data_IF_353981008042
#
_entry.id   IF_353981008042
#
_cell.length_a   1.000
_cell.length_b   1.000
_cell.length_c   1.000
_cell.angle_alpha   90.00
_cell.angle_beta   90.00
_cell.angle_gamma   90.00
#
_symmetry.space_group_name_H-M   'P 1'
#
loop_
_entity.id
_entity.type
_entity.pdbx_description
1 polymer ?
#
# COMPACT_ATOMS: atom_id res chain seq x y z
N UNK A 1 21.15 -17.99 50.38
CA UNK A 1 22.67 -17.74 49.98
C UNK A 1 23.11 -16.83 48.72
N UNK A 2 22.80 -15.81 49.02
CA UNK A 2 23.25 -14.77 48.58
C UNK A 2 24.98 -15.09 47.82
N UNK A 3 24.78 -14.20 46.77
CA UNK A 3 26.01 -13.38 46.43
C UNK A 3 25.81 -11.74 45.80
N UNK A 4 26.28 -10.79 46.42
CA UNK A 4 26.72 -9.53 45.76
C UNK A 4 27.63 -9.28 45.16
N UNK A 5 26.88 -8.35 44.17
CA UNK A 5 28.10 -7.14 43.64
C UNK A 5 29.36 -7.28 43.03
N UNK A 6 29.26 -6.50 42.10
CA UNK A 6 30.20 -5.25 41.91
C UNK A 6 29.93 -4.08 40.25
N UNK A 7 30.14 -2.98 40.91
CA UNK A 7 29.93 -2.09 40.31
C UNK A 7 31.17 -1.65 39.05
N UNK A 8 31.19 -1.14 38.47
CA UNK A 8 32.37 -0.19 37.95
C UNK A 8 31.55 0.84 36.94
N UNK A 9 32.11 1.77 37.05
CA UNK A 9 31.70 3.15 36.81
C UNK A 9 33.58 3.56 35.62
N UNK A 10 33.57 3.57 34.82
CA UNK A 10 34.31 4.82 34.40
C UNK A 10 33.88 5.70 33.22
N UNK A 11 33.83 6.71 33.89
CA UNK A 11 33.74 8.24 33.32
C UNK A 11 35.21 8.67 32.39
N UNK A 12 34.86 9.36 31.43
CA UNK A 12 35.97 10.08 30.38
C UNK A 12 35.32 11.08 29.35
N UNK A 13 35.29 11.95 29.93
CA UNK A 13 35.15 13.14 29.11
C UNK A 13 35.53 14.40 27.86
N UNK A 14 35.18 14.48 27.61
CA UNK A 14 35.41 15.67 26.08
C UNK A 14 36.49 15.99 26.10
N UNK A 15 36.12 16.70 24.19
CA UNK A 15 36.88 17.38 24.09
C UNK A 15 35.79 17.85 22.61
N UNK A 16 35.52 18.91 22.68
CA UNK A 16 35.13 20.42 22.39
C UNK A 16 36.16 20.99 21.34
N UNK A 17 36.31 21.31 19.91
CA UNK A 17 36.83 22.00 19.28
C UNK A 17 35.94 23.45 18.31
N UNK A 18 35.73 24.33 18.77
CA UNK A 18 35.27 25.34 17.94
C UNK A 18 36.75 26.12 17.14
N UNK A 19 35.78 25.84 15.98
CA UNK A 19 36.98 26.49 14.71
C UNK A 19 35.65 28.11 14.43
N UNK A 20 35.99 29.01 14.84
CA UNK A 20 35.85 30.31 13.86
C UNK A 20 37.05 30.92 13.13
N UNK A 21 36.50 31.32 12.25
CA UNK A 21 37.38 32.19 11.21
C UNK A 21 36.48 33.27 10.53
N UNK A 22 36.38 33.94 10.72
CA UNK A 22 35.99 35.91 10.42
C UNK A 22 37.06 35.77 9.00
N UNK A 23 35.47 37.14 8.77
CA UNK A 23 35.77 38.07 7.53
C UNK A 23 36.61 38.87 6.95
N UNK A 24 36.15 39.36 5.69
CA UNK A 24 36.85 40.45 4.80
C UNK A 24 35.96 41.11 4.05
N UNK A 25 35.85 41.96 3.98
CA UNK A 25 35.06 42.97 3.19
C UNK A 25 36.18 43.35 2.57
N UNK A 26 35.75 43.65 0.84
CA UNK A 26 36.26 44.81 -0.17
C UNK A 26 35.08 45.53 -0.91
N UNK A 27 34.91 46.78 -0.79
CA UNK A 27 34.40 47.67 -1.66
C UNK A 27 35.21 48.43 -2.26
N UNK A 28 34.96 48.32 -3.67
CA UNK A 28 34.86 49.63 -4.41
C UNK A 28 33.95 49.79 -5.14
N UNK A 29 33.08 50.66 -5.73
CA UNK A 29 32.38 51.52 -6.20
C UNK A 29 33.06 52.04 -7.60
N UNK A 30 32.52 52.50 -8.57
CA UNK A 30 32.59 53.84 -9.63
C UNK A 30 30.99 53.87 -10.32
N UNK A 31 31.03 55.01 -10.09
CA UNK A 31 30.14 55.70 -10.92
C UNK A 31 30.11 56.20 -12.16
N UNK A 32 29.72 55.96 -13.15
CA UNK A 32 29.14 56.74 -14.43
C UNK A 32 28.10 57.09 -15.00
N UNK A 33 27.20 58.05 -14.96
CA UNK A 33 26.56 58.64 -16.08
C UNK A 33 27.08 59.11 -17.00
N UNK A 34 26.16 59.01 -18.39
CA UNK A 34 25.87 59.61 -19.46
C UNK A 34 24.46 58.56 -20.41
N UNK A 35 23.66 59.17 -20.55
CA UNK A 35 22.95 59.67 -22.12
C UNK A 35 21.67 59.16 -22.16
N UNK A 36 20.98 59.85 -21.90
CA UNK A 36 18.88 59.41 -22.97
C UNK A 36 19.60 60.14 -24.20
N UNK A 37 19.46 59.27 -25.07
CA UNK A 37 18.56 58.87 -26.24
C UNK A 37 17.17 58.15 -26.64
N UNK A 38 16.53 58.80 -26.84
CA UNK A 38 14.85 58.32 -27.32
C UNK A 38 14.93 57.76 -28.44
N UNK A 39 14.98 56.13 -28.76
CA UNK A 39 15.14 55.58 -30.06
C UNK A 39 13.48 54.97 -30.25
N UNK A 40 12.52 54.67 -31.20
CA UNK A 40 10.90 54.78 -31.71
C UNK A 40 10.57 53.75 -31.41
N UNK A 41 9.53 53.50 -31.07
CA UNK A 41 8.34 52.62 -30.40
C UNK A 41 8.93 51.57 -30.99
N UNK A 42 9.04 50.23 -30.86
CA UNK A 42 9.17 49.12 -31.65
C UNK A 42 7.70 48.13 -31.03
N UNK A 43 7.28 48.30 -32.13
CA UNK A 43 5.71 47.44 -31.38
C UNK A 43 6.24 45.53 -30.98
N UNK A 44 6.47 45.10 -29.44
CA UNK A 44 6.45 43.88 -28.99
C UNK A 44 5.46 42.91 -29.80
N UNK A 45 5.72 41.92 -30.30
CA UNK A 45 5.48 41.12 -31.07
C UNK A 45 4.78 40.23 -29.69
N UNK A 46 3.51 39.53 -29.67
CA UNK A 46 3.05 38.66 -28.82
C UNK A 46 3.92 37.82 -28.79
N UNK A 47 4.02 37.18 -27.12
CA UNK A 47 5.01 35.69 -27.28
C UNK A 47 4.24 35.12 -27.94
N UNK A 48 5.04 33.80 -28.63
CA UNK A 48 4.84 32.63 -29.04
C UNK A 48 3.31 31.94 -27.90
N UNK A 49 2.23 31.74 -28.52
CA UNK A 49 1.08 30.75 -28.00
C UNK A 49 2.16 29.30 -27.22
N UNK A 50 2.25 29.08 -26.20
CA UNK A 50 2.64 27.85 -25.80
C UNK A 50 1.41 27.16 -26.34
N UNK A 51 2.26 26.33 -27.44
CA UNK A 51 1.46 25.21 -27.69
C UNK A 51 1.26 24.51 -26.67
N UNK A 52 0.29 23.95 -25.52
CA UNK A 52 -0.24 23.26 -24.88
C UNK A 52 -0.27 21.85 -25.79
N UNK A 53 0.78 21.05 -25.65
CA UNK A 53 0.59 19.57 -26.62
C UNK A 53 -0.23 19.04 -25.36
N UNK A 54 -1.43 18.75 -25.56
CA UNK A 54 -2.16 17.98 -24.92
C UNK A 54 -1.42 16.46 -24.92
N UNK A 55 -0.77 15.97 -24.25
CA UNK A 55 -0.21 14.80 -23.74
C UNK A 55 -1.90 13.70 -24.14
N UNK A 56 -1.69 13.04 -25.03
CA UNK A 56 -2.54 12.20 -25.03
C UNK A 56 -2.28 10.60 -23.96
N UNK A 57 -3.41 11.13 -22.63
CA UNK A 57 -3.09 10.24 -21.72
C UNK A 57 -3.47 8.87 -22.29
N UNK A 58 -2.48 7.78 -22.13
CA UNK A 58 -2.61 6.82 -22.71
C UNK A 58 -3.74 6.00 -21.86
N UNK A 59 -5.31 5.98 -22.26
CA UNK A 59 -6.07 4.83 -21.84
C UNK A 59 -5.03 3.93 -21.28
N UNK A 60 -5.16 3.13 -19.75
CA UNK A 60 -4.43 1.47 -19.12
C UNK A 60 -5.26 0.74 -19.39
N UNK A 61 -5.10 -0.15 -19.81
CA UNK A 61 -5.55 -0.95 -20.65
C UNK A 61 -5.64 -2.10 -19.40
N UNK A 62 -7.03 -2.66 -19.33
CA UNK A 62 -7.04 -4.11 -18.42
C UNK A 62 -5.79 -5.24 -18.70
N UNK A 63 -5.44 -5.85 -17.30
CA UNK A 63 -4.11 -6.17 -17.32
C UNK A 63 -2.52 -6.07 -17.67
N UNK A 64 -2.41 -4.43 -18.04
CA UNK A 64 -1.80 -3.49 -18.25
C UNK A 64 -0.66 -3.41 -16.30
N UNK A 65 0.41 -3.52 -16.81
CA UNK A 65 1.41 -3.52 -15.42
C UNK A 65 2.15 -2.03 -15.41
N UNK A 66 1.94 -1.68 -14.83
CA UNK A 66 2.55 -0.36 -14.33
C UNK A 66 3.19 0.09 -13.13
N UNK A 67 4.07 1.17 -12.64
CA UNK A 67 4.47 1.85 -11.83
C UNK A 67 4.09 3.55 -11.88
N UNK A 68 3.63 4.33 -11.11
CA UNK A 68 3.81 5.47 -11.36
C UNK A 68 5.34 6.45 -10.68
N UNK A 69 6.14 5.25 -10.26
CA UNK A 69 7.49 6.14 -9.54
C UNK A 69 8.24 4.60 -9.80
N UNK A 70 9.79 4.92 -9.91
CA UNK A 70 10.70 3.60 -9.95
C UNK A 70 11.02 2.71 -8.53
N UNK A 71 10.04 3.69 -7.14
CA UNK A 71 10.09 2.74 -5.96
C UNK A 71 8.42 2.48 -5.55
N UNK A 72 7.57 2.79 -6.38
CA UNK A 72 5.94 2.84 -6.14
C UNK A 72 5.58 1.53 -6.24
N UNK A 73 4.48 1.06 -5.51
CA UNK A 73 3.73 -0.06 -6.09
C UNK A 73 3.98 -0.58 -7.42
N UNK A 74 4.16 -1.84 -7.57
CA UNK A 74 3.61 -2.51 -8.93
C UNK A 74 2.01 -2.54 -9.28
N UNK A 75 1.79 -2.09 -10.02
CA UNK A 75 0.07 -2.20 -10.59
C UNK A 75 -0.17 -3.00 -11.08
N UNK A 76 -1.87 -3.66 -10.97
CA UNK A 76 -1.89 -4.20 -12.84
C UNK A 76 -3.02 -3.36 -12.43
N UNK A 77 -3.66 -3.27 -14.04
CA UNK A 77 -4.82 -2.92 -14.64
C UNK A 77 -6.43 -4.12 -14.34
N UNK A 78 -7.13 -4.18 -13.14
CA UNK A 78 -8.39 -4.92 -12.81
C UNK A 78 -9.62 -4.65 -13.99
N UNK A 79 -9.99 -5.12 -14.91
CA UNK A 79 -11.16 -5.03 -15.77
C UNK A 79 -12.34 -4.71 -15.03
N UNK A 80 -13.42 -4.25 -15.55
CA UNK A 80 -14.73 -4.54 -14.70
C UNK A 80 -15.33 -5.39 -15.13
N UNK A 81 -16.40 -5.92 -14.28
CA UNK A 81 -17.16 -6.92 -14.31
C UNK A 81 -18.08 -7.52 -13.38
N UNK A 82 -18.92 -8.55 -13.33
CA UNK A 82 -19.70 -8.85 -12.24
C UNK A 82 -19.05 -10.38 -11.51
N UNK A 83 -19.07 -9.97 -10.24
CA UNK A 83 -19.35 -11.37 -9.61
C UNK A 83 -19.96 -11.62 -7.84
N UNK A 84 -19.63 -12.96 -8.31
CA UNK A 84 -20.90 -13.03 -6.35
C UNK A 84 -20.08 -13.03 -5.38
N UNK A 85 -20.69 -12.29 -4.66
CA UNK A 85 -19.08 -11.42 -3.05
C UNK A 85 -19.66 -12.72 -2.59
N UNK A 86 -18.93 -13.26 -1.45
CA UNK A 86 -18.89 -13.79 -0.18
C UNK A 86 -19.17 -15.19 -0.54
N UNK A 87 -19.69 -16.24 0.22
CA UNK A 87 -19.78 -17.62 0.42
C UNK A 87 -20.84 -17.94 1.61
N UNK A 88 -21.25 -19.26 2.02
CA UNK A 88 -21.80 -19.88 2.48
C UNK A 88 -21.34 -20.77 3.74
N UNK A 89 -20.09 -20.36 3.84
CA UNK A 89 -18.89 -21.03 4.29
C UNK A 89 -19.41 -20.99 5.86
N UNK A 90 -19.35 -19.04 6.68
CA UNK A 90 -19.78 -18.87 7.42
C UNK A 90 -20.72 -17.68 7.63
N UNK A 91 -21.15 -17.26 9.10
CA UNK A 91 -22.36 -16.66 8.85
C UNK A 91 -21.63 -15.01 8.60
N UNK A 92 -20.48 -14.68 8.62
CA UNK A 92 -19.83 -13.50 7.98
C UNK A 92 -19.98 -12.88 6.65
N UNK A 93 -20.54 -14.31 5.98
CA UNK A 93 -19.58 -13.75 4.80
C UNK A 93 -20.75 -14.03 3.92
N UNK A 94 -22.27 -14.26 4.63
CA UNK A 94 -23.66 -14.45 4.07
C UNK A 94 -23.91 -12.76 4.25
N UNK A 95 -25.33 -13.02 3.56
CA UNK A 95 -25.36 -13.69 1.88
C UNK A 95 -24.25 -13.43 0.97
N UNK A 96 -24.07 -14.31 0.12
CA UNK A 96 -24.18 -14.49 -1.07
C UNK A 96 -24.58 -13.51 -1.85
N UNK A 97 -24.32 -12.30 -2.78
CA UNK A 97 -24.70 -11.12 -3.63
C UNK A 97 -24.25 -10.32 -4.58
N UNK A 98 -24.52 -10.41 -5.56
CA UNK A 98 -23.87 -10.13 -6.63
C UNK A 98 -23.67 -8.23 -6.68
N UNK A 99 -22.21 -7.99 -6.66
CA UNK A 99 -21.64 -7.24 -6.97
C UNK A 99 -20.85 -6.96 -8.69
N UNK A 100 -21.24 -5.40 -8.98
CA UNK A 100 -20.91 -4.66 -10.37
C UNK A 100 -19.86 -3.72 -9.84
N UNK A 101 -18.13 -4.43 -10.86
CA UNK A 101 -17.47 -3.62 -10.59
C UNK A 101 -17.48 -3.12 -12.02
N UNK A 102 -17.96 -1.66 -12.04
CA UNK A 102 -18.37 -0.83 -13.27
C UNK A 102 -17.33 -0.22 -14.33
N UNK A 103 -16.12 -0.14 -13.01
CA UNK A 103 -15.45 0.77 -14.36
C UNK A 103 -13.60 -0.41 -13.45
N UNK A 104 -12.84 0.08 -14.57
CA UNK A 104 -11.41 -0.51 -14.40
C UNK A 104 -10.74 0.30 -13.74
N UNK A 105 -10.10 -0.84 -12.21
CA UNK A 105 -8.97 0.12 -11.20
C UNK A 105 -7.85 -0.63 -11.23
N UNK A 106 -6.86 0.27 -10.78
CA UNK A 106 -5.23 -0.24 -10.76
C UNK A 106 -5.12 -1.26 -9.38
N UNK A 107 -4.65 -1.81 -8.99
CA UNK A 107 -4.85 -2.66 -7.35
C UNK A 107 -2.90 -3.29 -7.50
N UNK A 108 -2.49 -2.84 -6.24
CA UNK A 108 -0.55 -3.51 -6.17
C UNK A 108 -1.20 -5.36 -6.17
N UNK A 109 -0.12 -5.48 -7.13
CA UNK A 109 0.18 -6.76 -7.65
C UNK A 109 0.41 -7.54 -6.59
N UNK A 110 1.11 -7.12 -5.59
CA UNK A 110 1.65 -7.46 -4.14
C UNK A 110 1.55 -6.40 -2.99
N UNK A 111 1.03 -7.66 -1.68
CA UNK A 111 0.96 -6.54 -0.31
C UNK A 111 2.28 -5.31 -0.80
N UNK A 112 1.87 -4.48 0.35
CA UNK A 112 3.20 -3.16 0.21
C UNK A 112 4.09 -3.92 0.72
N UNK A 113 5.81 -3.87 0.79
CA UNK A 113 6.56 -4.28 0.97
C UNK A 113 7.06 -3.10 1.79
N UNK A 114 8.00 -4.10 2.78
CA UNK A 114 9.19 -3.24 3.88
C UNK A 114 9.38 -2.08 3.24
N UNK A 115 10.47 -2.25 1.89
CA UNK A 115 10.86 -1.68 1.11
C UNK A 115 10.19 -0.07 0.57
N UNK A 116 9.10 -0.14 0.17
CA UNK A 116 8.02 0.56 -0.07
C UNK A 116 7.74 1.53 1.19
N UNK A 117 7.61 1.02 2.48
CA UNK A 117 6.68 1.56 3.54
C UNK A 117 8.49 2.43 3.80
N UNK A 118 9.35 2.20 3.66
CA UNK A 118 10.99 2.46 4.59
C UNK A 118 10.91 3.73 3.96
N UNK A 119 10.16 3.87 2.59
CA UNK A 119 10.15 5.19 1.17
C UNK A 119 9.48 6.10 1.95
N UNK A 120 8.27 5.58 2.82
CA UNK A 120 7.39 6.59 3.39
C UNK A 120 8.32 7.33 4.87
N UNK A 121 8.67 6.27 5.40
CA UNK A 121 9.30 6.09 6.56
C UNK A 121 10.40 7.23 6.59
N UNK A 122 11.39 7.19 5.52
CA UNK A 122 12.00 8.13 5.15
C UNK A 122 12.28 9.37 5.24
N UNK A 123 10.65 9.71 4.19
CA UNK A 123 9.93 10.66 3.47
C UNK A 123 9.64 11.09 4.72
N UNK A 124 9.39 11.25 6.18
CA UNK A 124 8.88 11.62 7.47
C UNK A 124 7.53 11.27 7.41
N UNK A 125 6.80 10.99 6.41
CA UNK A 125 5.68 10.63 6.63
C UNK A 125 4.82 9.59 7.16
N UNK A 126 5.37 8.27 7.21
CA UNK A 126 5.06 7.02 7.74
C UNK A 126 5.99 7.29 9.19
N UNK A 127 5.32 7.83 10.62
CA UNK A 127 6.37 7.47 10.95
C UNK A 127 6.80 6.65 12.22
N UNK A 128 5.48 5.39 12.04
CA UNK A 128 6.26 4.32 12.81
C UNK A 128 6.91 4.06 11.58
N UNK A 129 8.13 2.50 12.39
CA UNK A 129 9.10 1.51 12.00
C UNK A 129 8.73 0.59 12.57
N UNK A 130 7.86 -0.22 11.64
CA UNK A 130 7.41 -1.85 11.87
C UNK A 130 8.19 -2.35 12.16
N UNK A 131 8.05 -3.03 13.25
CA UNK A 131 9.32 -4.58 13.60
C UNK A 131 9.59 -5.69 12.22
N UNK A 132 10.27 -6.15 11.86
CA UNK A 132 10.24 -7.32 11.34
C UNK A 132 10.54 -8.74 11.27
N UNK A 133 10.16 -8.66 12.92
CA UNK A 133 10.76 -9.85 13.45
C UNK A 133 12.26 -10.43 13.21
N UNK A 134 12.77 -9.87 13.04
CA UNK A 134 13.98 -10.51 12.70
C UNK A 134 14.25 -11.73 11.21
N UNK A 135 13.48 -11.21 10.72
CA UNK A 135 12.89 -11.88 9.25
C UNK A 135 13.56 -11.58 8.02
N UNK A 136 13.54 -10.32 7.92
CA UNK A 136 14.47 -9.33 7.27
C UNK A 136 13.37 -8.85 6.72
N UNK A 137 13.58 -7.19 6.01
CA UNK A 137 13.03 -6.00 5.22
C UNK A 137 12.77 -6.80 3.83
N UNK A 138 12.89 -5.58 3.25
CA UNK A 138 13.30 -5.43 1.45
C UNK A 138 11.80 -6.24 1.12
N UNK A 139 11.67 -7.20 -0.01
CA UNK A 139 10.37 -7.34 -0.78
C UNK A 139 9.51 -8.33 0.32
N UNK A 140 9.83 -8.45 1.50
CA UNK A 140 8.84 -9.42 2.24
C UNK A 140 7.33 -8.28 2.52
N UNK A 141 5.91 -8.59 2.79
CA UNK A 141 5.15 -7.71 3.06
C UNK A 141 6.01 -6.63 4.73
N UNK A 142 5.16 -5.51 4.44
CA UNK A 142 5.45 -4.24 5.49
C UNK A 142 3.90 -5.30 6.59
N UNK A 143 4.20 -5.54 7.68
CA UNK A 143 3.79 -5.87 8.97
C UNK A 143 3.79 -5.03 10.13
N UNK A 144 3.22 -5.54 11.10
CA UNK A 144 2.70 -4.31 12.13
C UNK A 144 2.40 -3.06 11.78
N UNK A 145 1.32 -2.47 10.96
CA UNK A 145 0.53 -1.50 10.75
C UNK A 145 -0.59 -1.61 11.27
N UNK A 146 -1.05 -0.76 11.85
CA UNK A 146 -2.66 -0.63 11.68
C UNK A 146 -2.95 0.03 10.40
N UNK A 147 -4.72 0.45 10.55
CA UNK A 147 -5.53 0.91 9.49
C UNK A 147 -5.03 2.50 9.07
N UNK A 148 -4.75 3.00 10.48
CA UNK A 148 -4.46 4.44 10.31
C UNK A 148 -2.86 4.14 9.65
N UNK A 149 -2.27 3.57 9.77
CA UNK A 149 -1.08 3.82 9.20
C UNK A 149 -0.93 3.34 7.42
N UNK A 150 -1.48 2.46 7.03
CA UNK A 150 -1.90 2.36 6.08
C UNK A 150 -2.55 3.55 5.28
N UNK A 151 -3.56 3.85 5.89
CA UNK A 151 -3.95 5.15 5.61
C UNK A 151 -3.21 6.57 5.60
N UNK A 152 -2.33 6.66 6.28
CA UNK A 152 -1.19 7.47 5.88
C UNK A 152 0.04 7.09 4.92
N UNK A 153 -0.17 6.14 4.78
CA UNK A 153 1.09 5.54 3.50
C UNK A 153 -0.27 5.46 2.21
N UNK A 154 -0.84 5.26 1.79
CA UNK A 154 -2.39 5.89 0.99
C UNK A 154 -2.01 7.38 0.52
N UNK A 155 -1.36 7.92 1.64
CA UNK A 155 -2.11 9.58 1.54
C UNK A 155 -0.44 10.44 0.80
N UNK A 156 0.26 9.84 1.69
CA UNK A 156 1.56 9.99 1.32
C UNK A 156 2.10 9.47 -0.23
N UNK A 157 1.65 8.62 -0.51
CA UNK A 157 1.85 8.11 -1.84
C UNK A 157 1.17 8.59 -3.15
N UNK A 158 0.09 8.95 -2.66
CA UNK A 158 -0.88 10.18 -3.61
C UNK A 158 -0.57 11.45 -3.73
N UNK A 159 0.08 11.86 -3.11
CA UNK A 159 1.10 13.44 -2.56
C UNK A 159 2.29 13.07 -3.43
N UNK A 160 2.97 11.80 -3.27
CA UNK A 160 4.35 11.57 -4.31
C UNK A 160 4.10 11.32 -5.39
N UNK A 161 3.36 10.70 -5.84
CA UNK A 161 2.53 10.72 -7.41
C UNK A 161 2.12 11.55 -8.25
N UNK A 162 1.19 12.43 -7.48
CA UNK A 162 0.01 13.12 -7.82
C UNK A 162 -1.10 12.51 -8.78
N UNK A 163 -1.52 10.56 -7.95
CA UNK A 163 -2.16 10.09 -8.35
C UNK A 163 -2.89 10.03 -7.17
N UNK A 164 -4.46 9.03 -7.35
CA UNK A 164 -5.38 9.20 -6.12
C UNK A 164 -5.10 7.82 -6.24
N UNK A 165 -4.29 7.03 -4.77
CA UNK A 165 -4.54 5.92 -3.94
C UNK A 165 -5.37 6.35 -2.70
N UNK A 166 -5.82 4.76 -3.00
CA UNK A 166 -6.69 4.36 -1.02
C UNK A 166 -6.12 2.88 -1.01
N UNK A 167 -6.66 2.31 -0.02
CA UNK A 167 -7.30 1.35 0.51
C UNK A 167 -7.99 0.56 -0.80
N UNK A 168 -8.10 -0.73 -1.03
CA UNK A 168 -8.97 -1.54 -1.85
C UNK A 168 -10.36 -1.13 -0.84
N UNK A 169 -11.72 -1.32 -1.39
CA UNK A 169 -12.63 -2.06 -0.72
C UNK A 169 -13.05 -3.36 -1.02
N UNK A 170 -13.25 -3.81 0.39
CA UNK A 170 -13.63 -5.49 0.38
C UNK A 170 -14.13 -5.60 -0.69
N UNK A 171 -15.11 -5.65 -1.47
CA UNK A 171 -15.74 -6.08 -2.69
C UNK A 171 -14.26 -5.56 -3.79
N UNK A 172 -13.81 -4.98 -4.07
CA UNK A 172 -12.63 -4.42 -4.87
C UNK A 172 -11.21 -5.58 -4.55
N UNK A 173 -11.52 -6.17 -3.34
CA UNK A 173 -10.42 -6.86 -3.00
C UNK A 173 -10.46 -8.62 -3.84
N UNK A 174 -11.97 -8.82 -3.06
CA UNK A 174 -11.97 -9.87 -3.47
C UNK A 174 -12.59 -10.83 -4.91
N UNK A 175 -13.31 -9.26 -5.51
CA UNK A 175 -13.19 -9.18 -6.94
C UNK A 175 -11.64 -9.15 -7.34
N UNK A 176 -11.01 -8.71 -7.13
CA UNK A 176 -9.48 -9.13 -7.44
C UNK A 176 -8.78 -10.39 -7.25
N UNK A 177 -8.97 -10.74 -5.57
CA UNK A 177 -8.19 -12.40 -5.41
C UNK A 177 -9.25 -14.01 -6.44
N UNK A 178 -10.31 -13.30 -6.37
CA UNK A 178 -10.92 -14.34 -7.77
C UNK A 178 -10.74 -14.62 -8.80
N UNK A 179 -10.13 -13.19 -9.49
CA UNK A 179 -9.88 -12.94 -11.05
C UNK A 179 -10.53 -13.71 -11.86
N UNK A 180 -11.72 -14.10 -11.21
CA UNK A 180 -12.69 -14.66 -12.47
C UNK A 180 -13.49 -15.90 -11.72
N UNK A 181 -13.14 -16.37 -10.51
CA UNK A 181 -13.30 -18.05 -10.42
C UNK A 181 -14.78 -17.93 -9.41
N UNK A 182 -14.85 -19.01 -9.11
CA UNK A 182 -16.27 -19.12 -7.71
C UNK A 182 -15.63 -19.90 -6.92
N UNK A 183 -14.22 -20.39 -7.41
CA UNK A 183 -14.07 -21.58 -6.18
C UNK A 183 -13.93 -21.51 -4.75
N UNK A 184 -12.85 -21.87 -4.20
CA UNK A 184 -12.73 -21.57 -2.34
C UNK A 184 -11.29 -20.24 -2.42
N UNK A 185 -10.51 -21.07 -3.79
CA UNK A 185 -9.17 -20.43 -4.34
C UNK A 185 -9.14 -20.18 -5.54
N UNK A 186 -8.81 -19.33 -6.15
CA UNK A 186 -8.60 -18.87 -7.36
C UNK A 186 -7.92 -19.89 -7.89
N UNK A 187 -7.58 -20.97 -7.99
CA UNK A 187 -6.74 -22.17 -8.07
C UNK A 187 -7.57 -23.42 -8.15
N UNK A 188 -8.49 -23.13 -7.40
CA UNK A 188 -9.47 -24.93 -7.22
C UNK A 188 -10.34 -24.19 -5.63
N UNK A 189 -10.82 -25.82 -5.62
CA UNK A 189 -11.51 -26.04 -4.16
C UNK A 189 -10.61 -26.21 -2.83
N UNK A 190 -9.41 -26.82 -2.88
CA UNK A 190 -8.38 -27.01 -2.29
C UNK A 190 -7.68 -26.43 -1.92
N UNK A 191 -6.42 -25.81 -1.18
CA UNK A 191 -5.55 -25.16 -0.89
C UNK A 191 -4.33 -25.96 -1.38
N UNK A 192 -4.29 -27.47 -1.49
CA UNK A 192 -3.29 -27.78 -1.77
C UNK A 192 -1.97 -27.78 -1.17
N UNK A 193 -1.17 -27.61 -2.09
CA UNK A 193 0.62 -27.35 -1.08
C UNK A 193 1.52 -26.50 -2.48
N UNK A 194 1.69 -25.75 -1.58
CA UNK A 194 2.64 -24.26 -2.22
C UNK A 194 2.46 -23.66 -3.05
N UNK A 195 1.11 -23.12 -2.76
CA UNK A 195 -0.10 -22.09 -3.38
C UNK A 195 0.40 -20.81 -2.51
N UNK A 196 0.22 -21.13 -1.43
CA UNK A 196 0.22 -19.90 -0.37
C UNK A 196 0.72 -20.14 0.60
N UNK A 197 1.21 -18.83 1.55
CA UNK A 197 1.75 -19.17 2.70
C UNK A 197 1.01 -19.06 3.57
N UNK A 198 0.66 -19.94 4.40
CA UNK A 198 -0.54 -20.41 5.69
C UNK A 198 -0.25 -21.33 6.41
N UNK A 199 -0.95 -21.86 7.53
CA UNK A 199 -0.20 -22.63 8.47
C UNK A 199 -0.55 -24.24 7.63
N UNK A 200 -0.03 -25.26 7.40
CA UNK A 200 -0.39 -26.34 6.89
C UNK A 200 -0.68 -26.08 5.53
N UNK A 201 0.15 -25.46 4.72
CA UNK A 201 -0.29 -24.88 3.15
C UNK A 201 0.95 -25.75 2.16
N UNK A 202 1.90 -26.13 2.96
CA UNK A 202 2.91 -26.76 2.25
C UNK A 202 4.18 -26.26 2.10
N UNK A 203 4.55 -25.13 2.65
CA UNK A 203 5.55 -24.17 3.07
C UNK A 203 6.77 -24.51 3.90
N UNK A 204 8.29 -24.46 3.16
CA UNK A 204 9.08 -25.17 3.94
C UNK A 204 9.10 -24.11 5.42
N UNK A 205 8.62 -23.15 5.27
CA UNK A 205 8.67 -21.90 6.52
C UNK A 205 7.61 -21.43 7.36
N UNK A 206 7.76 -22.00 8.52
CA UNK A 206 6.33 -21.92 8.93
C UNK A 206 6.34 -21.05 9.72
N UNK A 207 5.26 -19.94 10.10
CA UNK A 207 4.86 -18.98 11.05
C UNK A 207 5.64 -17.98 10.92
N UNK A 208 6.17 -17.26 9.70
CA UNK A 208 6.45 -16.03 9.14
C UNK A 208 5.96 -15.61 7.70
N UNK A 209 5.89 -14.37 7.70
CA UNK A 209 5.88 -14.01 5.83
C UNK A 209 7.17 -14.31 5.36
N UNK A 210 7.02 -14.49 3.82
CA UNK A 210 8.06 -14.74 3.08
C UNK A 210 8.09 -13.34 2.30
N UNK A 211 9.01 -13.55 1.38
CA UNK A 211 9.00 -12.81 0.13
C UNK A 211 7.56 -11.96 -0.46
N UNK A 212 6.50 -11.24 -0.48
CA UNK A 212 5.76 -10.55 -1.43
C UNK A 212 6.51 -11.09 -2.91
N UNK A 213 5.00 -11.76 -3.85
CA UNK A 213 5.18 -12.49 -4.87
C UNK A 213 6.00 -14.06 -5.12
N UNK A 214 6.06 -14.18 -3.54
CA UNK A 214 6.72 -15.73 -3.80
C UNK A 214 5.75 -17.26 -4.65
N UNK A 215 4.42 -17.09 -4.89
CA UNK A 215 3.81 -17.74 -4.89
C UNK A 215 3.11 -17.44 -6.86
N UNK A 216 2.51 -18.16 -7.78
CA UNK A 216 1.97 -17.87 -8.69
C UNK A 216 1.04 -16.98 -8.41
N UNK A 217 0.91 -15.89 -9.33
CA UNK A 217 0.07 -15.10 -9.34
C UNK A 217 -2.09 -15.53 -9.98
N UNK A 218 -2.72 -14.89 -9.57
CA UNK A 218 -3.99 -15.05 -10.04
C UNK A 218 -4.36 -15.07 -11.42
N UNK A 219 -5.33 -14.97 -11.97
CA UNK A 219 -5.76 -14.88 -13.47
C UNK A 219 -5.40 -13.19 -13.73
N UNK A 220 -5.73 -12.82 -12.58
CA UNK A 220 -5.87 -10.91 -12.95
C UNK A 220 -4.07 -10.51 -12.80
N UNK A 221 -3.12 -11.42 -12.68
CA UNK A 221 -1.61 -11.02 -11.61
C UNK A 221 -1.50 -10.61 -10.64
N UNK A 222 -2.07 -10.92 -10.08
CA UNK A 222 -2.12 -10.69 -8.02
C UNK A 222 -1.77 -12.37 -7.70
N UNK A 223 -0.72 -11.31 -6.88
CA UNK A 223 -0.08 -12.74 -5.98
C UNK A 223 -0.36 -12.29 -4.56
N UNK A 224 -0.20 -13.52 -3.49
CA UNK A 224 -0.46 -13.87 -2.31
C UNK A 224 -1.65 -12.96 -1.71
N UNK A 225 -3.02 -12.94 -2.53
CA UNK A 225 -4.43 -13.64 -2.08
C UNK A 225 -5.10 -14.06 -1.37
N UNK A 226 -4.17 -15.14 -1.17
CA UNK A 226 -3.95 -16.24 0.28
C UNK A 226 -3.01 -16.08 0.93
N UNK A 227 -3.07 -16.12 2.50
CA UNK A 227 -1.99 -16.46 3.23
C UNK A 227 -0.77 -15.26 3.09
N UNK A 228 0.74 -15.39 3.21
CA UNK A 228 1.43 -14.25 3.80
C UNK A 228 0.80 -13.34 4.85
N UNK A 229 0.56 -12.32 4.21
CA UNK A 229 -0.03 -10.71 5.87
C UNK A 229 -1.82 -11.10 5.26
N UNK A 230 -2.23 -10.88 6.23
CA UNK A 230 -3.25 -10.16 6.17
C UNK A 230 -4.00 -8.71 5.54
N UNK A 231 -4.60 -8.49 5.10
CA UNK A 231 -4.82 -7.47 4.06
C UNK A 231 -5.78 -6.34 4.67
N UNK A 232 -5.42 -5.10 5.05
CA UNK A 232 -6.47 -4.28 5.64
C UNK A 232 -7.22 -3.57 4.63
N UNK A 233 -8.61 -3.48 4.24
CA UNK A 233 -9.14 -2.70 2.96
C UNK A 233 -10.03 -1.53 4.05
N UNK A 234 -10.78 -0.62 3.13
CA UNK A 234 -11.69 0.18 3.31
C UNK A 234 -12.29 -0.22 4.35
N UNK A 235 -13.02 -0.99 4.64
CA UNK A 235 -14.54 -1.39 4.84
C UNK A 235 -14.44 -1.25 6.17
N UNK A 236 -15.71 -0.68 6.76
CA UNK A 236 -16.03 -0.68 8.40
C UNK A 236 -16.56 -2.10 8.53
N UNK A 237 -16.44 -3.02 9.84
CA UNK A 237 -16.63 -4.16 10.22
C UNK A 237 -18.10 -4.23 10.01
N UNK A 238 -18.97 -5.18 9.08
CA UNK A 238 -20.68 -5.29 9.50
C UNK A 238 -20.44 -7.13 9.84
N UNK A 239 -21.56 -7.71 10.61
CA UNK A 239 -21.48 -8.99 11.20
C UNK A 239 -22.07 -10.07 9.85
N UNK A 240 -22.10 -9.35 8.59
CA UNK A 240 -23.03 -10.06 7.18
C UNK A 240 -23.25 -9.11 6.01
N UNK A 241 -23.39 -9.40 4.92
CA UNK A 241 -23.34 -8.59 3.92
C UNK A 241 -25.29 -8.17 3.62
N UNK A 242 -26.00 -8.35 4.84
CA UNK A 242 -27.37 -7.84 4.77
C UNK A 242 -27.81 -6.65 4.28
N UNK A 243 -27.88 -5.66 3.53
CA UNK A 243 -27.91 -4.65 3.14
C UNK A 243 -26.35 -3.90 2.82
N UNK A 244 -25.21 -4.95 2.14
CA UNK A 244 -23.88 -4.21 1.71
C UNK A 244 -24.12 -3.34 0.41
N UNK A 245 -23.57 -2.29 0.15
CA UNK A 245 -23.50 -1.83 -1.29
C UNK A 245 -23.15 -2.70 -2.36
N UNK A 246 -24.24 -2.64 -3.59
CA UNK A 246 -23.96 -3.11 -4.84
C UNK A 246 -23.09 -3.24 -5.94
N UNK A 247 -22.06 -2.18 -5.06
CA UNK A 247 -21.02 -1.93 -6.11
C UNK A 247 -19.80 -1.68 -5.65
N UNK A 248 -18.49 -1.66 -6.62
CA UNK A 248 -17.81 -1.56 -5.72
C UNK A 248 -17.40 -0.57 -4.48
N UNK A 249 -17.92 0.11 -4.11
CA UNK A 249 -17.69 1.45 -3.12
C UNK A 249 -17.52 0.62 -1.44
N UNK A 250 -16.61 1.13 -0.82
CA UNK A 250 -16.62 0.82 0.19
C UNK A 250 -17.87 1.16 1.31
N UNK A 251 -18.12 0.03 2.25
CA UNK A 251 -19.06 -0.16 3.54
C UNK A 251 -18.35 0.79 4.05
N UNK A 252 -18.79 1.60 4.48
CA UNK A 252 -18.02 3.16 5.58
C UNK A 252 -19.25 3.22 6.41
N UNK A 253 -20.50 2.28 6.74
CA UNK A 253 -21.13 2.51 7.44
C UNK A 253 -21.49 1.00 8.29
N UNK A 254 -21.62 0.98 9.75
CA UNK A 254 -21.16 -0.10 10.78
C UNK A 254 -19.88 0.44 11.92
N UNK A 255 -19.98 -1.01 12.42
CA UNK A 255 -18.69 -0.37 12.96
C UNK A 255 -17.02 -0.01 12.95
N UNK A 256 -16.55 0.92 12.62
CA UNK A 256 -15.44 1.41 11.85
C UNK A 256 -14.76 1.64 12.73
N UNK A 257 -14.96 1.26 14.36
CA UNK A 257 -13.65 0.72 15.32
C UNK A 257 -12.77 -0.16 14.76
N UNK A 258 -13.78 -1.41 13.84
CA UNK A 258 -12.94 -2.57 13.40
C UNK A 258 -13.29 -2.29 12.31
N UNK A 259 -12.24 -2.73 11.54
CA UNK A 259 -11.87 -2.87 10.32
C UNK A 259 -11.45 -4.66 9.19
N UNK A 260 -12.14 -4.43 8.35
CA UNK A 260 -12.13 -5.79 8.09
C UNK A 260 -10.40 -5.81 7.11
N UNK A 261 -10.06 -7.47 7.19
CA UNK A 261 -8.87 -7.94 6.60
C UNK A 261 -9.62 -9.12 5.87
N UNK A 262 -8.90 -9.18 4.96
CA UNK A 262 -8.67 -10.40 3.91
C UNK A 262 -7.44 -11.02 3.83
N UNK A 263 -7.65 -12.23 2.82
CA UNK A 263 -6.96 -12.76 2.74
C UNK A 263 -6.06 -13.99 3.99
N UNK A 264 -6.24 -13.61 4.57
CA UNK A 264 -5.58 -14.23 5.97
C UNK A 264 -4.69 -14.41 6.21
N UNK A 265 -3.46 -14.65 6.76
CA UNK A 265 -1.89 -14.47 6.97
C UNK A 265 -1.22 -15.84 7.25
N UNK A 266 0.20 -16.34 7.07
CA UNK A 266 1.22 -17.19 6.85
C UNK A 266 0.64 -18.10 8.74
N UNK A 267 0.10 -17.68 9.65
CA UNK A 267 -0.84 -18.70 10.32
C UNK A 267 -1.97 -19.14 10.26
N UNK A 268 -2.90 -18.28 9.34
CA UNK A 268 -4.05 -18.70 9.29
C UNK A 268 -4.66 -20.21 8.80
N UNK A 269 -5.57 -21.08 8.87
CA UNK A 269 -5.76 -22.29 8.47
C UNK A 269 -6.14 -21.97 7.04
N UNK A 270 -6.23 -23.27 6.16
CA UNK A 270 -6.68 -22.95 4.79
C UNK A 270 -8.03 -22.59 4.65
N UNK A 271 -9.15 -22.84 5.71
CA UNK A 271 -10.51 -22.23 5.70
C UNK A 271 -10.53 -20.57 5.99
N UNK A 272 -9.33 -19.87 6.65
CA UNK A 272 -9.21 -18.70 6.64
C UNK A 272 -8.48 -17.83 5.51
N UNK A 273 -7.94 -18.42 4.24
CA UNK A 273 -7.22 -17.67 3.50
C UNK A 273 -8.12 -18.21 1.84
N UNK A 274 -9.17 -18.66 1.97
CA UNK A 274 -9.90 -18.22 1.19
C UNK A 274 -10.55 -17.06 0.54
N UNK A 275 -10.84 -16.53 -0.47
CA UNK A 275 -11.17 -15.39 -1.37
C UNK A 275 -12.37 -14.94 -0.67
N UNK A 276 -13.19 -15.63 -0.50
CA UNK A 276 -14.30 -15.24 0.80
C UNK A 276 -14.48 -14.84 2.21
N UNK A 277 -13.22 -15.57 2.38
CA UNK A 277 -12.85 -15.68 4.09
C UNK A 277 -12.66 -13.87 4.68
N UNK A 278 -13.35 -13.68 5.45
CA UNK A 278 -13.17 -12.41 6.11
C UNK A 278 -12.85 -12.21 7.77
N UNK A 279 -12.31 -11.05 8.13
CA UNK A 279 -11.83 -10.99 9.61
C UNK A 279 -12.37 -9.32 9.80
N UNK A 280 -11.82 -9.13 10.78
CA UNK A 280 -11.66 -8.30 11.73
C UNK A 280 -10.55 -7.61 12.78
N UNK A 281 -10.37 -6.02 12.81
CA UNK A 281 -9.47 -6.05 14.34
C UNK A 281 -9.12 -4.66 14.36
N UNK A 282 -9.51 -4.06 15.26
CA UNK A 282 -9.44 -2.62 15.74
C UNK A 282 -8.35 -1.75 14.79
N UNK A 283 -8.70 -0.67 14.26
CA UNK A 283 -8.39 -0.12 12.80
C UNK A 283 -7.14 0.79 13.72
N UNK A 284 -6.70 0.44 15.07
CA UNK A 284 -5.64 1.28 15.57
C UNK A 284 -4.25 0.16 15.84
N UNK A 285 -4.61 -1.30 16.11
CA UNK A 285 -3.88 -2.41 16.61
C UNK A 285 -2.90 -2.43 15.12
N UNK A 286 -1.77 -2.76 15.62
CA UNK A 286 -0.73 -3.25 14.79
C UNK A 286 -0.18 -4.74 15.10
N UNK A 287 -0.98 -5.15 14.21
CA UNK A 287 -0.65 -6.95 14.60
C UNK A 287 0.23 -7.46 13.78
N UNK A 288 1.56 -8.26 14.23
CA UNK A 288 2.31 -8.58 13.37
C UNK A 288 2.78 -10.01 12.62
N UNK A 289 1.12 -10.07 11.66
CA UNK A 289 0.83 -10.67 10.63
C UNK A 289 -0.54 -9.62 9.78
N UNK A 290 -0.84 -8.40 9.73
CA UNK A 290 -1.74 -7.66 9.44
C UNK A 290 -0.70 -6.57 8.25
N UNK A 291 -0.59 -6.43 7.42
CA UNK A 291 -0.53 -5.53 6.10
C UNK A 291 -1.53 -5.12 5.60
N UNK A 292 -1.37 -4.67 4.07
CA UNK A 292 -1.76 -4.31 3.10
C UNK A 292 -1.41 -3.81 1.69
N UNK A 293 -2.42 -3.97 0.96
CA UNK A 293 -2.18 -3.65 -0.74
C UNK A 293 -2.88 -2.23 -1.05
N UNK A 294 -2.32 -1.41 -1.89
CA UNK A 294 -3.02 -0.14 -2.62
C UNK A 294 -3.99 -0.69 -3.90
N UNK A 295 -4.63 0.63 -4.04
CA UNK A 295 -5.42 0.86 -4.78
C UNK A 295 -5.26 2.04 -5.47
N UNK A 296 -4.88 2.31 -6.82
CA UNK A 296 -5.10 3.46 -7.56
C UNK A 296 -6.12 3.60 -8.65
N UNK A 297 -7.00 4.85 -8.38
CA UNK A 297 -8.09 5.30 -8.93
C UNK A 297 -7.65 5.38 -10.52
N UNK A 298 -8.44 5.09 -11.50
CA UNK A 298 -8.41 5.32 -12.69
C UNK A 298 -9.32 6.45 -13.36
N UNK A 299 -8.63 7.27 -14.17
CA UNK A 299 -9.58 8.25 -14.72
C UNK A 299 -10.46 7.88 -15.89
#
# INVERSE_FOLDING_TARGET
>A
MGFRGNDNMNSRLLSVISVTALAALASTGVDAQRGLTAGPSGERSPPPANLVVAQKETSLEPGEIFQDCRDCPELVVVPPGDFIMGSNDTQYEKPEHMIAIKRPFAIGRREVTFAEWDQCADAGACKHRPDDHGWGRGERPVINVSWDDAELFVGWLSQKTGQKYRLPSEAEWEYAARAGTKTAFWWGRDVGSGHAQCDNCGTPTKQQAVAAGSFRPNGFGLYDTAGNAAEWVEDCWNDNYRNAPKDAVAWTSGDCRLRVLRGGNFTSKASEVRSAARFRYDADVRYYANGFRVVRELQ
#
